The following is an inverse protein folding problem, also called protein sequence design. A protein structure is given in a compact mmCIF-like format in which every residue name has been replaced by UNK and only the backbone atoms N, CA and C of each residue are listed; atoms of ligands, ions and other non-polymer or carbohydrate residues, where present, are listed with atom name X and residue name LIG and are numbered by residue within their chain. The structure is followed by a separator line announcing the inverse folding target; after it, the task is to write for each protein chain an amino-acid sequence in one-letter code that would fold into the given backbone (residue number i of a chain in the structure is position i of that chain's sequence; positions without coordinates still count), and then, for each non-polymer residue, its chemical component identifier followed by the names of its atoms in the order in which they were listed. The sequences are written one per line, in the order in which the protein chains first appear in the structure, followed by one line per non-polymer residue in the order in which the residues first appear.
data_IF_416350571492
#
_entry.id   IF_416350571492
#
_cell.length_a   1.000
_cell.length_b   1.000
_cell.length_c   1.000
_cell.angle_alpha   90.00
_cell.angle_beta   90.00
_cell.angle_gamma   90.00
#
_symmetry.space_group_name_H-M   'P 1'
#
loop_
_entity.id
_entity.type
_entity.pdbx_description
1 polymer ?
#
# COMPACT_ATOMS: atom_id res chain seq x y z
N UNK A 1 76.84 -31.63 4.08
CA UNK A 1 76.74 -33.07 4.35
C UNK A 1 75.75 -33.67 5.03
N UNK A 2 74.80 -33.94 4.67
CA UNK A 2 73.59 -34.37 6.01
C UNK A 2 73.11 -33.51 6.91
N UNK A 3 71.73 -33.22 6.59
CA UNK A 3 70.24 -33.70 7.72
C UNK A 3 70.16 -34.03 8.73
N UNK A 4 68.62 -33.35 8.88
CA UNK A 4 67.62 -33.85 10.21
C UNK A 4 67.98 -33.76 11.70
N UNK A 5 67.16 -33.30 12.20
CA UNK A 5 65.81 -33.58 12.36
C UNK A 5 65.10 -32.11 13.66
N UNK A 6 64.09 -31.69 13.15
CA UNK A 6 63.07 -30.39 14.46
C UNK A 6 62.59 -32.06 15.17
N UNK A 7 62.24 -31.18 16.54
CA UNK A 7 61.53 -31.61 18.14
C UNK A 7 61.94 -31.00 18.50
N UNK A 8 60.84 -30.15 19.28
CA UNK A 8 59.99 -30.08 20.86
C UNK A 8 59.46 -29.04 20.64
N UNK A 9 58.05 -28.53 21.01
CA UNK A 9 57.03 -28.30 22.27
C UNK A 9 57.79 -27.08 23.62
N UNK A 10 57.02 -26.14 23.69
CA UNK A 10 55.79 -26.23 24.39
C UNK A 10 55.50 -24.79 24.41
N UNK A 11 54.29 -24.26 24.03
CA UNK A 11 53.86 -22.94 24.17
C UNK A 11 52.26 -22.76 24.28
N UNK A 12 51.46 -22.77 25.32
CA UNK A 12 50.38 -22.66 26.09
C UNK A 12 49.09 -22.18 25.31
N UNK A 13 48.22 -22.71 25.31
CA UNK A 13 46.74 -22.57 24.57
C UNK A 13 46.24 -21.51 26.00
N UNK A 14 45.80 -20.34 25.67
CA UNK A 14 44.64 -19.48 26.09
C UNK A 14 43.48 -19.65 25.41
N UNK A 15 42.18 -20.53 25.70
CA UNK A 15 41.36 -21.32 25.22
C UNK A 15 39.90 -19.78 25.48
N UNK A 16 40.12 -19.44 25.14
CA UNK A 16 38.50 -18.19 25.14
C UNK A 16 37.41 -18.40 24.13
N UNK A 17 36.39 -19.39 23.84
CA UNK A 17 35.33 -19.32 23.65
C UNK A 17 34.79 -18.74 22.66
N UNK A 18 34.86 -17.99 21.55
CA UNK A 18 33.87 -17.80 20.71
C UNK A 18 33.08 -18.41 20.37
N UNK A 19 31.54 -18.85 20.66
CA UNK A 19 30.62 -19.63 20.74
C UNK A 19 30.09 -18.36 19.62
N UNK A 20 30.11 -17.97 18.63
CA UNK A 20 29.17 -17.57 18.07
C UNK A 20 27.86 -18.75 17.85
N UNK A 21 26.82 -18.31 18.36
CA UNK A 21 25.37 -19.11 18.39
C UNK A 21 25.22 -18.59 16.89
N UNK A 22 24.96 -19.38 15.82
CA UNK A 22 24.57 -19.39 14.92
C UNK A 22 22.90 -19.44 14.94
N UNK A 23 22.34 -19.03 15.68
CA UNK A 23 21.01 -18.57 16.04
C UNK A 23 20.47 -18.76 14.20
N UNK A 24 20.26 -19.53 13.62
CA UNK A 24 19.54 -19.75 12.42
C UNK A 24 18.74 -19.05 12.33
N UNK A 25 18.81 -18.19 11.10
CA UNK A 25 17.83 -17.14 10.73
C UNK A 25 16.17 -17.41 10.56
N UNK A 26 16.24 -18.87 10.60
CA UNK A 26 15.14 -19.89 10.45
C UNK A 26 14.14 -19.61 11.71
N UNK A 27 15.00 -19.57 13.01
CA UNK A 27 14.44 -19.32 14.69
C UNK A 27 13.86 -17.84 14.88
N UNK A 28 14.36 -16.60 13.98
CA UNK A 28 14.03 -15.32 13.93
C UNK A 28 12.91 -15.31 13.65
N UNK A 29 12.23 -16.02 12.08
CA UNK A 29 11.17 -15.97 11.72
C UNK A 29 9.97 -16.77 11.87
N UNK A 30 10.23 -18.15 12.95
CA UNK A 30 9.80 -18.15 13.98
C UNK A 30 9.27 -17.45 14.91
N UNK A 31 9.91 -16.82 15.57
CA UNK A 31 9.75 -16.69 16.96
C UNK A 31 8.86 -14.97 16.55
N UNK A 32 8.65 -14.20 14.97
CA UNK A 32 7.84 -13.15 14.93
C UNK A 32 6.36 -13.71 14.57
N UNK A 33 6.25 -14.74 13.79
CA UNK A 33 5.00 -15.65 13.72
C UNK A 33 4.18 -15.96 14.68
N UNK A 34 4.91 -16.57 15.54
CA UNK A 34 4.75 -16.78 17.39
C UNK A 34 3.80 -16.07 17.85
N UNK A 35 4.72 -14.50 18.10
CA UNK A 35 4.00 -13.84 18.98
C UNK A 35 2.69 -12.67 18.34
N UNK A 36 2.53 -12.85 17.12
CA UNK A 36 1.42 -12.67 16.54
C UNK A 36 0.37 -13.29 16.48
N UNK A 37 0.34 -14.67 16.67
CA UNK A 37 -0.89 -15.34 16.86
C UNK A 37 -1.61 -14.99 18.72
N UNK A 38 -0.25 -14.38 19.60
CA UNK A 38 -0.95 -14.39 21.09
C UNK A 38 -1.73 -13.04 21.02
N UNK A 39 -1.58 -11.93 20.22
CA UNK A 39 -2.02 -10.88 20.56
C UNK A 39 -3.66 -10.63 19.66
N UNK A 40 -4.11 -11.98 19.14
CA UNK A 40 -5.28 -11.48 18.81
C UNK A 40 -6.69 -11.88 19.84
N UNK A 41 -6.34 -12.38 20.51
CA UNK A 41 -7.46 -12.98 21.57
C UNK A 41 -7.92 -11.30 22.43
N UNK A 42 -9.00 -10.48 21.70
CA UNK A 42 -9.64 -9.27 22.55
C UNK A 42 -10.24 -9.93 23.46
N UNK A 43 -10.80 -9.12 24.04
CA UNK A 43 -12.16 -9.52 25.30
C UNK A 43 -13.02 -10.18 24.35
N UNK A 44 -13.75 -10.97 24.87
CA UNK A 44 -15.27 -11.48 24.62
C UNK A 44 -15.80 -10.70 24.53
N UNK A 45 -16.23 -9.30 25.10
CA UNK A 45 -16.86 -8.59 24.87
C UNK A 45 -17.30 -7.59 24.33
N UNK A 46 -15.95 -6.89 23.43
CA UNK A 46 -15.38 -5.80 22.40
C UNK A 46 -16.57 -6.67 20.80
N UNK A 47 -17.31 -5.91 20.75
CA UNK A 47 -17.72 -5.81 19.02
C UNK A 47 -16.87 -5.86 18.25
N UNK A 48 -15.80 -6.56 17.44
CA UNK A 48 -15.18 -6.31 16.12
C UNK A 48 -15.98 -6.19 15.30
N UNK A 49 -15.97 -4.82 14.98
CA UNK A 49 -17.63 -4.59 13.41
C UNK A 49 -16.02 -3.52 13.15
N UNK A 50 -15.54 -3.17 11.41
CA UNK A 50 -15.17 -2.63 11.09
C UNK A 50 -16.54 -2.30 9.67
N UNK A 51 -16.70 -0.94 9.19
CA UNK A 51 -16.17 0.34 9.96
C UNK A 51 -15.92 0.36 11.51
N UNK A 52 -16.02 1.28 12.36
CA UNK A 52 -15.95 1.77 13.61
C UNK A 52 -17.75 2.40 13.39
N UNK A 53 -18.05 2.60 14.18
CA UNK A 53 -19.50 3.75 13.77
C UNK A 53 -18.80 4.75 13.51
N UNK A 54 -17.63 5.49 14.92
CA UNK A 54 -17.15 6.94 15.01
C UNK A 54 -15.78 6.60 15.12
N UNK A 55 -14.98 7.55 14.43
CA UNK A 55 -13.16 7.26 14.84
C UNK A 55 -13.29 7.40 16.19
N UNK A 56 -14.01 7.67 17.20
CA UNK A 56 -13.75 7.92 18.75
C UNK A 56 -13.46 6.42 19.49
N UNK A 57 -14.57 5.22 18.68
CA UNK A 57 -14.41 3.83 18.98
C UNK A 57 -13.14 2.99 18.88
N UNK A 58 -12.13 3.85 17.89
CA UNK A 58 -10.73 3.12 17.49
C UNK A 58 -10.08 4.25 18.27
N UNK A 59 -10.11 5.07 19.50
CA UNK A 59 -9.11 5.86 19.67
C UNK A 59 -8.68 5.85 21.21
N UNK A 60 -7.36 5.69 21.25
CA UNK A 60 -6.62 5.14 22.35
C UNK A 60 -6.49 6.48 23.31
N UNK A 61 -6.11 6.25 24.45
CA UNK A 61 -6.58 6.85 25.51
C UNK A 61 -5.28 8.22 25.52
N UNK A 62 -4.30 7.97 25.22
CA UNK A 62 -3.44 8.54 24.48
C UNK A 62 -3.37 10.08 23.14
N UNK A 63 -4.36 9.36 22.25
CA UNK A 63 -5.50 10.32 21.53
C UNK A 63 -4.81 9.45 20.27
N UNK A 64 -4.40 8.83 19.80
CA UNK A 64 -3.66 7.96 19.11
C UNK A 64 -4.89 7.37 18.34
N UNK A 65 -5.55 6.96 17.24
CA UNK A 65 -6.40 5.88 16.96
C UNK A 65 -5.74 4.40 15.76
N UNK A 66 -6.40 3.45 16.81
CA UNK A 66 -5.64 2.09 16.30
C UNK A 66 -6.52 1.62 15.36
N UNK A 67 -6.09 1.55 13.73
CA UNK A 67 -6.40 1.39 12.63
C UNK A 67 -6.59 0.09 12.10
N UNK A 68 -5.81 -0.89 13.08
CA UNK A 68 -5.74 -2.36 13.00
C UNK A 68 -7.19 -3.51 13.10
N UNK A 69 -7.51 -3.83 11.90
CA UNK A 69 -8.97 -4.75 11.76
C UNK A 69 -8.90 -5.71 13.02
N UNK A 70 -10.35 -5.29 13.54
CA UNK A 70 -10.33 -5.98 15.00
C UNK A 70 -11.67 -7.54 14.22
N UNK A 71 -10.82 -8.45 14.33
CA UNK A 71 -11.83 -10.03 13.47
C UNK A 71 -11.85 -10.54 14.55
N UNK A 72 -12.86 -11.54 14.69
CA UNK A 72 -13.34 -12.97 15.39
C UNK A 72 -13.37 -14.09 15.09
N UNK A 73 -12.46 -14.74 14.91
CA UNK A 73 -12.63 -16.35 14.55
C UNK A 73 -14.03 -17.23 14.83
N UNK A 74 -14.56 -17.67 14.08
CA UNK A 74 -15.36 -18.52 14.38
C UNK A 74 -14.99 -19.19 15.24
N UNK A 75 -15.80 -19.82 16.55
CA UNK A 75 -15.32 -20.89 17.59
C UNK A 75 -15.09 -22.23 16.71
N UNK A 76 -15.91 -22.73 15.59
CA UNK A 76 -16.06 -23.87 15.09
C UNK A 76 -14.91 -24.12 14.29
N UNK A 77 -14.65 -23.14 13.82
CA UNK A 77 -13.45 -23.35 12.50
C UNK A 77 -12.30 -23.44 12.93
N UNK A 78 -11.80 -24.63 12.60
CA UNK A 78 -10.15 -25.35 12.45
C UNK A 78 -9.16 -24.29 11.45
N UNK A 79 -8.07 -23.46 12.28
CA UNK A 79 -7.23 -22.75 12.30
C UNK A 79 -6.59 -24.08 10.93
N UNK A 80 -6.61 -23.42 9.35
CA UNK A 80 -5.89 -24.10 8.29
C UNK A 80 -4.50 -23.69 8.34
N UNK A 81 -3.22 -24.66 9.09
CA UNK A 81 -2.32 -24.18 9.11
C UNK A 81 -1.59 -24.72 7.28
N UNK A 82 -2.11 -25.58 6.69
CA UNK A 82 -1.74 -26.23 5.24
C UNK A 82 -1.81 -24.94 4.14
N UNK A 83 -0.93 -24.62 3.56
CA UNK A 83 -1.08 -23.61 2.41
C UNK A 83 -1.98 -24.30 1.36
N UNK A 84 -3.08 -23.30 0.94
CA UNK A 84 -3.37 -23.64 -0.35
C UNK A 84 -3.27 -24.38 -1.51
N UNK A 85 -3.55 -25.59 -2.04
CA UNK A 85 -2.73 -26.20 -3.18
C UNK A 85 -4.30 -26.09 -4.14
N UNK A 86 -3.43 -25.63 -5.55
CA UNK A 86 -4.26 -25.90 -6.75
C UNK A 86 -3.63 -26.95 -7.58
N UNK A 87 -4.86 -27.70 -8.61
CA UNK A 87 -4.27 -28.81 -9.37
C UNK A 87 -3.56 -27.84 -10.53
N UNK A 88 -2.29 -27.96 -11.07
CA UNK A 88 -1.59 -27.67 -12.19
C UNK A 88 -2.73 -27.05 -13.35
N UNK A 89 -3.35 -28.25 -14.02
CA UNK A 89 -4.24 -27.79 -15.02
C UNK A 89 -5.51 -27.28 -14.76
N UNK A 90 -5.58 -26.23 -13.52
CA UNK A 90 -6.42 -25.59 -13.01
C UNK A 90 -5.59 -24.07 -13.56
N UNK A 91 -4.52 -23.79 -12.94
CA UNK A 91 -3.32 -22.63 -13.77
C UNK A 91 -2.98 -22.75 -15.03
N UNK A 92 -2.54 -23.94 -15.93
CA UNK A 92 -2.02 -23.95 -16.66
C UNK A 92 -2.69 -24.79 -18.08
N UNK A 93 -2.77 -24.53 -19.28
CA UNK A 93 -3.35 -25.19 -20.52
C UNK A 93 -2.43 -26.12 -21.06
N UNK A 94 -3.17 -27.71 -21.47
CA UNK A 94 -2.44 -28.45 -21.82
C UNK A 94 -1.77 -29.20 -20.58
N UNK A 95 -2.10 -29.44 -19.50
CA UNK A 95 -1.21 -30.22 -18.33
C UNK A 95 -2.37 -31.07 -17.88
N UNK A 96 -2.40 -32.61 -17.81
CA UNK A 96 -2.90 -33.48 -17.41
C UNK A 96 -2.30 -34.43 -16.22
N UNK A 97 -1.79 -33.83 -15.40
CA UNK A 97 -1.08 -34.34 -14.24
C UNK A 97 -2.28 -34.11 -13.10
N UNK A 98 -2.04 -34.97 -12.20
CA UNK A 98 -2.85 -34.63 -11.14
C UNK A 98 -2.20 -33.79 -10.09
N UNK A 99 -0.88 -33.50 -10.37
CA UNK A 99 -0.13 -32.48 -9.27
C UNK A 99 -0.91 -30.87 -8.83
N UNK A 100 -0.89 -31.39 -7.55
CA UNK A 100 -1.16 -29.46 -7.23
C UNK A 100 0.00 -28.78 -6.54
N UNK A 101 0.08 -27.64 -6.85
CA UNK A 101 0.61 -26.47 -6.42
C UNK A 101 0.64 -25.65 -5.29
N UNK A 102 1.17 -25.27 -4.14
CA UNK A 102 0.88 -24.09 -3.26
C UNK A 102 1.94 -22.74 -4.24
N UNK A 103 1.19 -21.53 -3.82
CA UNK A 103 1.78 -20.82 -3.89
C UNK A 103 3.47 -20.65 -3.94
N UNK A 104 3.70 -20.73 -2.89
CA UNK A 104 5.18 -20.52 -3.01
C UNK A 104 5.81 -22.13 -3.23
N UNK A 105 5.37 -22.89 -4.03
CA UNK A 105 5.79 -24.04 -5.24
C UNK A 105 5.61 -23.08 -6.47
N UNK A 106 5.09 -22.32 -6.61
CA UNK A 106 4.90 -21.60 -8.01
C UNK A 106 6.28 -21.25 -8.69
N UNK A 107 7.11 -20.28 -7.76
CA UNK A 107 8.53 -19.80 -8.29
C UNK A 107 9.23 -20.41 -8.64
N UNK A 108 8.72 -21.75 -7.70
CA UNK A 108 9.72 -23.40 -8.43
C UNK A 108 9.22 -23.28 -9.64
N UNK A 109 8.72 -23.53 -10.56
CA UNK A 109 7.97 -23.95 -11.63
C UNK A 109 8.68 -23.74 -12.91
N UNK A 110 9.81 -24.96 -13.73
CA UNK A 110 10.11 -24.06 -14.71
C UNK A 110 9.33 -23.11 -15.97
N UNK A 111 10.40 -22.17 -16.35
CA UNK A 111 9.54 -21.06 -16.85
C UNK A 111 8.95 -21.63 -18.26
N UNK A 112 8.94 -22.47 -19.13
CA UNK A 112 8.53 -23.17 -20.13
C UNK A 112 6.70 -23.18 -19.85
N UNK A 113 6.55 -23.54 -18.36
CA UNK A 113 5.05 -23.47 -18.09
C UNK A 113 4.23 -22.43 -18.06
N UNK A 114 5.64 -21.05 -18.22
CA UNK A 114 5.20 -19.85 -18.16
C UNK A 114 4.33 -19.63 -19.43
N UNK A 115 4.26 -20.09 -20.37
CA UNK A 115 3.87 -19.66 -21.79
C UNK A 115 2.63 -20.66 -22.13
N UNK A 116 2.07 -21.66 -20.96
CA UNK A 116 0.61 -21.91 -21.04
C UNK A 116 -0.13 -21.13 -19.89
N UNK A 117 0.60 -20.34 -18.85
CA UNK A 117 -0.38 -19.92 -17.83
C UNK A 117 -1.89 -19.70 -18.28
N UNK A 118 -2.67 -19.72 -17.56
CA UNK A 118 -4.15 -19.18 -17.33
C UNK A 118 -4.66 -17.86 -16.69
N UNK A 119 -4.73 -16.68 -17.91
CA UNK A 119 -5.07 -15.28 -16.89
C UNK A 119 -6.66 -15.29 -17.12
N UNK A 120 -7.12 -14.93 -16.17
CA UNK A 120 -6.69 -14.89 -14.85
C UNK A 120 -6.76 -15.38 -13.88
N UNK A 121 -7.34 -17.02 -14.13
CA UNK A 121 -6.66 -17.82 -13.05
C UNK A 121 -5.66 -18.09 -12.08
N UNK A 122 -4.57 -17.99 -12.84
CA UNK A 122 -3.36 -17.85 -11.62
C UNK A 122 -3.05 -17.16 -10.74
N UNK A 123 -4.18 -16.16 -10.81
CA UNK A 123 -4.15 -14.74 -9.34
C UNK A 123 -5.10 -15.51 -8.41
N UNK A 124 -5.97 -16.28 -8.86
CA UNK A 124 -6.69 -16.54 -7.60
C UNK A 124 -5.33 -18.05 -6.85
N UNK A 125 -4.39 -18.15 -7.08
CA UNK A 125 -3.32 -18.84 -6.56
C UNK A 125 -2.54 -17.75 -5.49
N UNK A 126 -2.60 -16.53 -5.03
CA UNK A 126 -2.25 -15.42 -4.71
C UNK A 126 -2.06 -15.60 -3.13
N UNK A 127 -0.90 -15.56 -2.29
CA UNK A 127 -1.33 -15.63 -0.56
C UNK A 127 -2.57 -15.52 -0.06
N UNK A 128 -3.53 -16.74 0.65
CA UNK A 128 -4.44 -16.22 1.91
C UNK A 128 -5.87 -16.15 0.65
N UNK A 129 -6.06 -16.97 -0.37
CA UNK A 129 -7.12 -17.22 -0.82
C UNK A 129 -8.06 -18.15 0.29
N UNK A 130 -8.83 -17.12 0.47
CA UNK A 130 -10.18 -17.18 1.00
C UNK A 130 -11.30 -16.74 0.88
N UNK A 131 -12.43 -17.06 1.31
CA UNK A 131 -13.82 -16.21 0.54
C UNK A 131 -14.48 -14.77 1.32
N UNK A 132 -13.61 -13.89 0.37
CA UNK A 132 -12.78 -12.52 0.76
C UNK A 132 -14.30 -11.96 0.82
N UNK A 133 -15.07 -11.59 0.15
CA UNK A 133 -16.92 -11.33 0.17
C UNK A 133 -17.27 -11.63 1.49
N UNK A 134 -17.55 -12.88 1.79
CA UNK A 134 -18.04 -13.30 3.04
C UNK A 134 -17.02 -13.07 4.10
N UNK A 135 -16.56 -12.84 4.44
CA UNK A 135 -15.30 -12.38 5.05
C UNK A 135 -15.68 -10.82 5.34
N UNK A 136 -15.77 -9.97 4.23
CA UNK A 136 -15.99 -8.70 4.72
C UNK A 136 -17.58 -8.32 4.86
N UNK A 137 -18.37 -9.47 4.42
CA UNK A 137 -19.49 -8.80 5.01
C UNK A 137 -20.10 -9.19 6.54
N UNK A 138 -19.10 -10.51 7.29
CA UNK A 138 -19.36 -10.56 8.57
C UNK A 138 -18.37 -9.71 9.25
N UNK A 139 -16.95 -9.11 8.85
CA UNK A 139 -16.48 -8.32 9.38
C UNK A 139 -16.95 -6.66 9.25
N UNK A 140 -17.90 -6.51 8.58
CA UNK A 140 -19.21 -5.11 8.36
C UNK A 140 -20.30 -5.10 9.55
N UNK A 141 -20.31 -6.52 9.88
CA UNK A 141 -21.86 -7.32 10.07
C UNK A 141 -21.04 -7.22 11.97
N UNK A 142 -20.11 -7.21 12.39
CA UNK A 142 -19.68 -7.56 13.58
C UNK A 142 -19.81 -8.98 13.72
N UNK A 143 -19.83 -9.71 13.17
CA UNK A 143 -19.94 -11.46 12.89
C UNK A 143 -18.40 -11.90 13.13
N UNK A 144 -18.10 -13.27 13.44
CA UNK A 144 -17.17 -13.98 13.67
C UNK A 144 -16.89 -14.33 12.03
N UNK A 145 -15.35 -14.28 11.38
CA UNK A 145 -14.86 -14.65 10.69
C UNK A 145 -14.55 -15.88 10.11
N UNK A 146 -14.66 -16.88 8.99
CA UNK A 146 -14.02 -18.12 8.51
C UNK A 146 -12.40 -18.01 8.97
N UNK A 147 -11.60 -17.07 8.46
CA UNK A 147 -10.65 -17.20 8.27
C UNK A 147 -9.85 -15.49 9.36
N UNK A 148 -8.90 -15.85 9.85
CA UNK A 148 -8.28 -14.90 10.12
C UNK A 148 -6.97 -14.29 9.16
N UNK A 149 -6.99 -12.71 9.02
CA UNK A 149 -6.10 -11.99 8.18
C UNK A 149 -4.51 -12.30 8.47
N UNK A 150 -3.75 -12.71 7.33
CA UNK A 150 -2.19 -13.03 7.82
C UNK A 150 -1.49 -11.85 7.62
N UNK A 151 -2.23 -10.96 6.63
CA UNK A 151 -1.66 -9.52 6.69
C UNK A 151 -1.89 -7.92 7.32
N UNK A 152 -2.79 -8.29 8.62
CA UNK A 152 -3.45 -7.30 9.45
C UNK A 152 -2.39 -6.51 10.67
N UNK A 153 -1.85 -6.17 10.18
CA UNK A 153 -0.38 -5.72 10.90
C UNK A 153 -1.17 -3.72 11.51
N UNK A 154 0.02 -3.95 12.79
CA UNK A 154 -0.37 -3.39 13.50
C UNK A 154 -0.32 -1.77 13.01
N UNK A 155 -1.21 -0.54 12.78
CA UNK A 155 -1.25 0.83 12.09
C UNK A 155 -2.26 1.95 13.19
N UNK A 156 -1.42 2.87 13.55
CA UNK A 156 -1.66 3.82 14.43
C UNK A 156 -1.75 5.21 13.70
N UNK A 157 -3.02 5.94 13.49
CA UNK A 157 -2.81 7.40 13.44
C UNK A 157 -2.60 7.88 14.35
N UNK A 158 -1.49 8.77 14.62
CA UNK A 158 -1.15 9.68 15.21
C UNK A 158 -1.63 10.85 15.08
N UNK A 159 -1.63 11.31 14.28
CA UNK A 159 -2.75 13.02 13.87
C UNK A 159 -3.34 12.07 12.46
N UNK A 160 -4.66 13.18 12.79
CA UNK A 160 -5.06 13.51 11.07
C UNK A 160 -6.07 14.72 11.61
N UNK A 161 -6.64 15.44 10.22
CA UNK A 161 -7.16 16.58 10.00
C UNK A 161 -8.78 16.64 11.20
N UNK A 162 -8.60 17.73 12.16
CA UNK A 162 -9.98 17.93 12.47
C UNK A 162 -11.43 18.69 11.44
N UNK A 163 -10.59 18.93 10.28
CA UNK A 163 -11.75 19.65 9.41
C UNK A 163 -12.09 18.78 7.83
N UNK A 164 -11.01 17.60 7.96
CA UNK A 164 -11.64 16.75 6.60
C UNK A 164 -12.11 15.36 7.27
N UNK A 165 -13.79 15.01 6.85
CA UNK A 165 -14.32 13.99 7.22
C UNK A 165 -14.35 14.01 8.69
N UNK A 166 -14.59 15.32 9.12
CA UNK A 166 -15.05 15.45 10.82
C UNK A 166 -16.78 15.09 11.10
N UNK A 167 -17.54 15.50 11.72
CA UNK A 167 -19.15 15.44 11.57
C UNK A 167 -19.97 16.16 10.80
N UNK A 168 -19.69 16.94 11.21
CA UNK A 168 -20.44 18.11 10.28
C UNK A 168 -19.58 18.53 8.98
N UNK A 169 -18.94 18.10 8.84
CA UNK A 169 -18.16 18.39 7.35
C UNK A 169 -18.63 17.31 6.01
N UNK A 170 -19.41 18.18 4.92
CA UNK A 170 -19.81 17.46 3.78
C UNK A 170 -18.51 18.06 2.72
N UNK A 171 -18.21 16.97 1.66
CA UNK A 171 -17.46 17.23 0.78
C UNK A 171 -17.60 16.33 -0.12
N UNK A 172 -17.58 16.79 -1.72
CA UNK A 172 -18.43 16.46 -2.78
C UNK A 172 -16.78 15.52 -3.10
N UNK A 173 -15.94 15.44 -2.68
CA UNK A 173 -14.36 15.01 -3.04
C UNK A 173 -13.55 14.72 -1.73
N UNK A 174 -13.00 13.92 -1.31
CA UNK A 174 -11.87 14.07 -0.05
C UNK A 174 -10.73 13.02 -1.39
N UNK A 175 -9.74 14.01 -1.34
CA UNK A 175 -8.19 14.13 -1.84
C UNK A 175 -7.55 13.57 -0.89
N UNK A 176 -6.57 12.42 -0.53
CA UNK A 176 -5.64 11.93 0.08
C UNK A 176 -4.65 12.34 -0.93
N UNK A 177 -3.73 13.17 -0.69
CA UNK A 177 -2.37 13.47 -1.28
C UNK A 177 -1.42 12.34 -0.48
N UNK A 178 -0.83 11.72 -1.66
CA UNK A 178 0.36 10.96 -0.87
C UNK A 178 1.62 11.91 -1.00
N UNK A 179 2.39 11.49 0.25
CA UNK A 179 3.40 13.02 0.14
C UNK A 179 4.13 12.66 0.70
N UNK A 180 5.85 12.16 1.12
CA UNK A 180 6.91 12.19 1.68
C UNK A 180 6.80 12.65 3.14
N UNK A 181 7.28 12.33 4.13
CA UNK A 181 7.64 13.41 5.26
C UNK A 181 8.95 14.61 5.18
N UNK A 182 9.44 14.26 3.87
CA UNK A 182 10.59 15.37 3.29
C UNK A 182 9.76 16.37 2.51
N UNK A 183 8.53 15.69 1.98
CA UNK A 183 7.98 16.89 0.75
C UNK A 183 7.23 18.08 1.57
N UNK A 184 7.70 18.60 2.12
CA UNK A 184 7.26 19.87 2.53
C UNK A 184 6.92 21.50 1.21
N UNK A 185 8.24 21.21 0.58
CA UNK A 185 7.59 22.02 -0.42
C UNK A 185 6.74 21.87 -1.65
N UNK A 186 6.60 20.36 -1.93
CA UNK A 186 5.59 20.16 -3.06
C UNK A 186 4.09 20.14 -2.20
N UNK A 187 4.36 20.17 -0.65
CA UNK A 187 3.13 19.63 0.12
C UNK A 187 2.53 21.45 0.07
N UNK A 188 3.62 22.53 0.23
CA UNK A 188 3.53 23.81 -0.52
C UNK A 188 2.75 24.61 -1.26
N UNK A 189 3.96 23.79 -2.39
CA UNK A 189 3.04 24.19 -3.52
C UNK A 189 1.63 23.37 -4.02
N UNK A 190 1.13 22.19 -3.07
CA UNK A 190 -0.25 21.83 -3.42
C UNK A 190 -1.10 22.51 -3.14
N UNK A 191 -1.20 23.18 -1.63
CA UNK A 191 -1.80 24.12 -0.59
C UNK A 191 -2.17 25.22 -1.61
N UNK A 192 -1.72 25.97 -2.46
CA UNK A 192 -1.33 26.53 -3.27
C UNK A 192 -1.88 26.64 -4.27
N UNK A 193 -2.17 25.52 -4.90
CA UNK A 193 -2.67 24.84 -6.62
C UNK A 193 -3.45 25.07 -5.63
N UNK A 194 -4.28 24.04 -4.75
CA UNK A 194 -5.56 24.08 -4.38
C UNK A 194 -6.24 25.41 -4.31
N UNK A 195 -5.97 26.40 -3.27
CA UNK A 195 -6.59 27.98 -3.23
C UNK A 195 -7.02 28.12 -4.69
N UNK A 196 -6.51 27.82 -5.73
CA UNK A 196 -6.67 28.63 -7.09
C UNK A 196 -7.65 27.74 -7.65
N UNK A 197 -7.66 26.31 -7.54
CA UNK A 197 -8.76 25.45 -8.09
C UNK A 197 -10.00 25.79 -7.34
N UNK A 198 -9.69 25.71 -5.97
CA UNK A 198 -11.36 25.80 -5.43
C UNK A 198 -11.88 26.97 -5.54
N UNK A 199 -10.84 27.82 -5.97
CA UNK A 199 -11.53 29.98 -6.51
C UNK A 199 -12.29 29.59 -7.97
N UNK A 200 -11.51 29.05 -8.40
CA UNK A 200 -12.12 28.45 -10.05
C UNK A 200 -13.10 27.75 -10.49
N UNK A 201 -13.74 26.71 -9.10
CA UNK A 201 -14.20 25.51 -9.33
C UNK A 201 -15.81 25.49 -7.75
N UNK A 202 -16.00 26.76 -7.89
CA UNK A 202 -16.84 26.99 -5.87
C UNK A 202 -17.62 26.07 -5.87
N UNK A 203 -18.09 25.26 -7.12
CA UNK A 203 -19.14 24.29 -6.84
C UNK A 203 -19.07 23.03 -6.54
N UNK A 204 -17.32 22.63 -6.22
CA UNK A 204 -17.04 21.58 -5.93
C UNK A 204 -16.44 21.72 -4.57
N UNK A 205 -16.77 21.03 -3.62
CA UNK A 205 -16.32 21.47 -1.98
C UNK A 205 -15.06 20.17 -1.91
N UNK A 206 -13.93 20.42 -2.11
CA UNK A 206 -12.81 19.65 -1.63
C UNK A 206 -12.12 18.97 -0.79
N UNK A 207 -12.35 17.99 0.41
CA UNK A 207 -11.47 18.05 1.89
C UNK A 207 -9.91 17.33 1.22
N UNK A 208 -9.29 18.00 1.76
CA UNK A 208 -7.81 17.55 1.16
C UNK A 208 -7.05 17.25 2.63
N UNK A 209 -6.50 16.17 2.48
CA UNK A 209 -5.25 15.96 3.45
C UNK A 209 -3.88 15.01 2.69
N UNK A 210 -2.96 15.50 3.24
CA UNK A 210 -1.59 15.15 2.88
C UNK A 210 -1.08 13.77 4.00
N UNK A 211 -1.30 12.57 3.16
CA UNK A 211 -0.64 11.01 3.91
C UNK A 211 0.87 10.70 4.22
N UNK A 212 0.99 10.90 5.45
CA UNK A 212 2.29 11.17 6.24
C UNK A 212 3.21 9.82 6.45
N UNK A 213 3.80 8.66 6.91
CA UNK A 213 4.39 8.45 7.57
C UNK A 213 5.68 9.05 8.56
N UNK A 214 6.00 8.18 9.70
CA UNK A 214 7.54 8.71 9.91
C UNK A 214 8.69 8.63 9.72
N UNK A 215 9.67 9.40 10.08
CA UNK A 215 11.01 9.56 9.20
C UNK A 215 11.94 8.22 9.48
N UNK A 216 12.33 7.75 8.50
CA UNK A 216 13.40 6.49 9.00
C UNK A 216 14.43 7.11 9.49
N UNK A 217 14.81 6.27 10.61
CA UNK A 217 15.80 6.94 11.62
C UNK A 217 16.83 6.68 11.29
N UNK A 218 17.34 5.48 10.21
CA UNK A 218 18.81 4.98 9.71
C UNK A 218 18.66 4.36 8.56
N UNK A 219 19.89 3.87 8.32
CA UNK A 219 20.15 3.30 6.68
C UNK A 219 19.82 4.21 5.65
N UNK A 220 19.51 5.20 5.30
CA UNK A 220 19.75 6.19 4.44
C UNK A 220 19.14 5.80 2.59
N UNK A 221 19.91 5.59 2.05
CA UNK A 221 19.29 5.58 -0.15
C UNK A 221 19.45 3.85 0.48
N UNK A 222 19.82 2.83 0.89
CA UNK A 222 20.13 1.54 0.92
C UNK A 222 18.73 0.48 1.58
N UNK A 223 18.50 -0.32 1.00
CA UNK A 223 17.38 -1.17 1.35
C UNK A 223 17.38 -2.92 0.73
N UNK A 224 17.01 -3.62 1.65
CA UNK A 224 16.81 -5.03 1.34
C UNK A 224 15.82 -5.52 0.68
N UNK A 225 15.59 -6.51 -0.38
CA UNK A 225 14.05 -6.76 -0.71
C UNK A 225 14.48 -8.00 -1.89
N UNK A 226 13.85 -9.02 -0.71
CA UNK A 226 14.48 -10.66 -1.10
C UNK A 226 15.39 -11.03 -0.94
N UNK A 227 16.39 -10.36 -0.51
CA UNK A 227 17.95 -10.97 -0.20
C UNK A 227 18.69 -9.99 -1.04
N UNK A 228 18.08 -8.86 -1.73
CA UNK A 228 18.85 -8.21 -3.05
C UNK A 228 19.04 -6.65 -2.31
N UNK A 229 19.74 -5.83 -2.57
CA UNK A 229 20.60 -4.69 -2.06
C UNK A 229 19.94 -3.68 -3.21
N UNK A 230 18.58 -3.32 -2.58
CA UNK A 230 18.65 -1.51 -3.78
C UNK A 230 19.03 -0.48 -2.82
N UNK A 231 19.35 0.54 -4.11
CA UNK A 231 19.96 1.85 -3.35
C UNK A 231 18.48 2.45 -4.22
N UNK A 232 18.35 3.42 -3.59
CA UNK A 232 16.96 4.48 -4.12
C UNK A 232 17.71 5.30 -5.10
N UNK A 233 17.90 5.56 -6.17
CA UNK A 233 18.74 6.34 -7.23
C UNK A 233 17.91 8.06 -7.17
N UNK A 234 18.39 9.36 -7.64
CA UNK A 234 17.84 10.19 -7.40
C UNK A 234 17.31 11.22 -6.02
N UNK A 235 16.63 12.30 -6.03
CA UNK A 235 16.45 13.06 -5.19
C UNK A 235 15.77 12.34 -3.81
N UNK A 236 14.85 11.55 -4.21
CA UNK A 236 14.40 11.17 -2.79
C UNK A 236 15.49 9.96 -2.37
N UNK A 237 16.44 9.34 -3.06
CA UNK A 237 17.43 8.42 -2.35
C UNK A 237 18.50 9.68 -1.87
N UNK A 238 18.74 10.56 -2.22
CA UNK A 238 19.91 11.76 -1.62
C UNK A 238 19.72 12.40 -0.59
N UNK A 239 17.87 12.63 -0.07
CA UNK A 239 17.55 13.05 0.65
C UNK A 239 17.42 11.99 2.28
N UNK A 240 17.13 10.73 1.76
CA UNK A 240 17.12 9.82 2.79
C UNK A 240 18.79 9.89 3.41
N UNK A 241 19.70 9.91 2.61
CA UNK A 241 20.99 10.34 3.12
C UNK A 241 21.56 11.40 3.84
N UNK A 242 20.64 12.24 3.39
CA UNK A 242 20.98 14.14 3.80
C UNK A 242 20.51 14.01 5.49
N UNK A 243 19.31 13.71 5.90
CA UNK A 243 18.39 13.45 6.73
C UNK A 243 18.52 12.05 7.31
N UNK A 244 19.69 10.97 7.55
CA UNK A 244 20.19 9.97 8.24
C UNK A 244 20.64 10.26 9.30
N UNK A 245 20.01 9.90 10.48
CA UNK A 245 20.06 9.74 12.05
C UNK A 245 19.54 11.11 12.48
N UNK A 246 18.56 11.83 11.65
CA UNK A 246 17.66 13.25 12.33
C UNK A 246 15.97 12.92 11.95
N UNK A 247 15.80 11.93 12.39
CA UNK A 247 14.43 11.69 12.75
C UNK A 247 13.69 12.67 13.30
N UNK A 248 14.30 12.71 14.14
CA UNK A 248 13.82 14.07 15.41
C UNK A 248 13.43 15.19 14.78
N UNK A 249 14.40 15.71 14.25
CA UNK A 249 14.51 17.24 13.75
C UNK A 249 13.02 17.45 12.69
N UNK A 250 13.24 15.97 11.37
CA UNK A 250 11.80 15.80 10.93
C UNK A 250 10.78 15.83 11.72
N UNK A 251 10.44 15.22 12.33
CA UNK A 251 9.66 15.23 13.38
C UNK A 251 8.97 16.43 13.90
N UNK A 252 10.13 17.31 14.32
CA UNK A 252 9.55 18.51 14.91
C UNK A 252 9.24 19.09 14.33
N UNK A 253 9.44 19.39 12.90
CA UNK A 253 9.08 19.91 11.55
C UNK A 253 7.66 19.71 10.92
N UNK A 254 7.70 18.43 10.76
CA UNK A 254 6.56 17.83 10.58
C UNK A 254 5.15 18.07 11.63
N UNK A 255 5.36 18.58 12.92
CA UNK A 255 4.50 18.71 13.97
C UNK A 255 3.93 20.44 13.97
N UNK A 256 5.44 21.17 13.90
CA UNK A 256 4.47 22.23 13.32
C UNK A 256 3.96 22.49 12.17
N UNK A 257 4.13 21.80 11.27
CA UNK A 257 3.01 21.53 9.99
C UNK A 257 1.46 21.72 10.36
N UNK A 258 1.72 20.14 10.95
CA UNK A 258 0.70 19.69 11.85
C UNK A 258 -0.37 21.19 12.15
N UNK A 259 0.03 21.73 13.18
CA UNK A 259 -0.39 22.72 14.04
C UNK A 259 -0.71 23.97 13.41
N UNK A 260 -0.09 24.06 11.87
CA UNK A 260 -0.29 25.51 10.99
C UNK A 260 -1.25 25.29 10.05
N UNK A 261 -1.33 24.15 9.47
CA UNK A 261 -2.23 23.89 8.63
C UNK A 261 -3.70 23.02 9.11
N UNK A 262 -3.34 22.12 9.81
CA UNK A 262 -4.43 20.99 10.11
C UNK A 262 -4.92 19.98 9.04
N UNK A 263 -3.90 19.41 7.85
CA UNK A 263 -4.48 19.15 6.93
C UNK A 263 -3.34 18.16 6.94
N UNK A 264 -2.64 17.25 7.80
CA UNK A 264 -1.87 15.94 7.83
C UNK A 264 -2.44 14.54 8.75
N UNK A 265 -2.92 13.59 8.15
CA UNK A 265 -2.45 12.26 8.13
C UNK A 265 -1.24 11.50 8.41
N UNK A 266 -0.93 11.57 9.62
CA UNK A 266 -0.08 10.68 9.84
C UNK A 266 0.12 9.10 10.54
N UNK A 267 1.02 8.34 9.73
CA UNK A 267 0.40 7.12 9.86
C UNK A 267 1.88 6.90 11.27
N UNK A 268 1.71 5.81 11.82
CA UNK A 268 2.88 5.19 12.75
C UNK A 268 3.87 4.30 11.88
N UNK A 269 4.22 4.07 10.69
CA UNK A 269 4.62 3.53 9.61
C UNK A 269 5.82 3.94 9.23
N UNK A 270 7.25 3.41 8.96
CA UNK A 270 8.18 4.15 8.29
C UNK A 270 8.23 4.66 6.95
N UNK A 271 8.29 5.91 6.79
CA UNK A 271 7.65 6.71 5.60
C UNK A 271 8.62 6.62 4.76
N UNK A 272 9.25 4.91 3.35
CA UNK A 272 10.09 5.36 2.63
C UNK A 272 9.09 4.68 1.09
N UNK A 273 10.02 4.76 -0.08
CA UNK A 273 9.47 4.50 -1.23
C UNK A 273 8.96 2.59 -1.30
N UNK A 274 9.39 1.99 -0.24
CA UNK A 274 9.17 0.35 -0.35
C UNK A 274 8.05 -0.17 0.86
N UNK A 275 7.77 1.24 1.21
CA UNK A 275 7.09 1.45 2.44
C UNK A 275 5.31 1.68 1.78
N UNK A 276 5.13 2.83 0.82
CA UNK A 276 4.12 2.88 -0.16
C UNK A 276 2.65 2.46 0.04
N UNK A 277 2.86 0.90 0.10
CA UNK A 277 1.59 -0.45 0.53
C UNK A 277 1.57 -0.04 1.73
N UNK A 278 2.02 0.20 2.99
CA UNK A 278 1.40 0.52 4.37
C UNK A 278 1.06 2.09 4.12
N UNK A 279 1.50 2.48 3.49
CA UNK A 279 0.84 4.00 3.76
C UNK A 279 -0.51 3.97 2.51
N UNK A 280 -0.82 3.41 1.62
CA UNK A 280 -2.26 2.89 0.59
C UNK A 280 -3.25 2.44 1.78
N UNK A 281 -3.08 1.39 2.70
CA UNK A 281 -3.41 0.79 3.52
C UNK A 281 -3.91 1.64 4.71
N UNK A 282 -3.14 2.52 5.39
CA UNK A 282 -2.99 3.46 6.26
C UNK A 282 -4.70 4.27 5.49
N UNK A 283 -4.42 4.66 4.42
CA UNK A 283 -5.63 5.77 3.56
C UNK A 283 -6.99 4.87 3.32
N UNK A 284 -6.62 4.16 2.85
CA UNK A 284 -7.98 3.24 2.66
C UNK A 284 -8.82 3.16 4.17
N UNK A 285 -7.73 2.15 5.15
CA UNK A 285 -8.78 2.41 6.60
C UNK A 285 -8.79 3.75 7.55
N UNK A 286 -8.02 4.59 6.87
CA UNK A 286 -8.46 5.80 7.37
C UNK A 286 -9.67 6.59 6.72
N UNK A 287 -10.28 6.62 5.29
CA UNK A 287 -10.87 6.73 4.71
C UNK A 287 -12.69 6.14 5.19
N UNK A 288 -12.14 4.83 5.16
CA UNK A 288 -13.55 4.03 5.53
C UNK A 288 -13.36 3.98 7.08
N UNK A 289 -13.12 4.50 7.90
CA UNK A 289 -12.87 4.32 9.37
C UNK A 289 -13.47 6.40 9.51
N UNK A 290 -13.06 6.79 9.09
CA UNK A 290 -12.79 8.73 9.49
C UNK A 290 -14.36 9.12 8.49
N UNK A 291 -14.02 8.70 6.86
CA UNK A 291 -15.14 8.92 6.02
C UNK A 291 -16.38 8.40 5.79
N UNK A 292 -17.17 8.73 6.25
CA UNK A 292 -18.53 7.87 5.83
C UNK A 292 -18.79 8.17 4.53
N UNK A 293 -18.92 6.78 4.06
CA UNK A 293 -19.29 6.26 2.66
C UNK A 293 -20.34 7.57 1.90
N UNK A 294 -21.26 7.95 3.13
CA UNK A 294 -22.48 8.91 2.82
C UNK A 294 -21.66 10.47 2.32
N UNK A 295 -20.21 11.12 3.15
CA UNK A 295 -20.06 12.18 2.74
C UNK A 295 -19.91 12.74 1.45
N UNK A 296 -19.42 11.12 0.67
CA UNK A 296 -18.71 11.74 -0.59
C UNK A 296 -19.16 10.16 -1.76
N UNK A 297 -19.33 10.49 -2.91
CA UNK A 297 -19.39 9.64 -3.71
C UNK A 297 -18.42 8.87 -4.56
N UNK A 298 -17.17 9.27 -4.08
CA UNK A 298 -15.65 8.49 -4.88
C UNK A 298 -15.22 9.66 -3.75
N UNK A 299 -13.79 8.89 -3.81
CA UNK A 299 -12.47 9.11 -2.74
C UNK A 299 -11.35 9.53 -3.92
N UNK A 300 -10.40 10.53 -3.72
CA UNK A 300 -9.25 10.51 -4.61
C UNK A 300 -8.11 10.40 -4.25
N UNK A 301 -7.28 9.66 -4.10
CA UNK A 301 -6.17 9.50 -3.94
C UNK A 301 -4.72 10.07 -4.95
N UNK A 302 -3.81 10.63 -4.37
CA UNK A 302 -2.66 11.04 -5.88
C UNK A 302 -1.84 11.45 -5.53
N UNK A 303 -0.46 11.20 -5.84
CA UNK A 303 0.87 11.98 -5.87
C UNK A 303 1.11 13.10 -5.53
N UNK A 304 2.14 13.65 -5.13
CA UNK A 304 2.36 15.27 -4.42
C UNK A 304 2.96 16.12 -5.72
N UNK A 305 3.02 15.58 -6.82
CA UNK A 305 3.56 15.47 -8.24
C UNK A 305 3.19 15.16 -9.09
N UNK A 306 1.93 15.18 -8.92
CA UNK A 306 0.79 15.54 -9.75
C UNK A 306 -0.51 16.77 -9.03
N UNK A 307 -1.21 17.09 -10.20
CA UNK A 307 -2.24 17.81 -9.96
C UNK A 307 -3.46 17.83 -10.43
N UNK A 308 -4.58 18.36 -10.60
CA UNK A 308 -6.24 18.15 -10.80
C UNK A 308 -6.18 19.12 -11.01
N UNK A 309 -7.75 19.09 -12.31
CA UNK A 309 -8.23 20.44 -13.00
C UNK A 309 -9.60 20.25 -11.78
N UNK A 310 -10.00 20.65 -10.96
CA UNK A 310 -11.52 20.54 -10.46
C UNK A 310 -12.72 20.90 -11.37
N UNK A 311 -12.78 21.25 -12.16
CA UNK A 311 -13.73 21.74 -13.10
C UNK A 311 -14.27 20.31 -13.80
N UNK A 312 -12.79 19.72 -14.37
CA UNK A 312 -12.82 18.81 -15.19
C UNK A 312 -13.32 17.40 -13.92
N UNK A 313 -12.72 17.52 -12.79
CA UNK A 313 -13.19 16.64 -11.98
C UNK A 313 -14.74 16.75 -11.79
N UNK A 314 -15.12 18.00 -11.45
CA UNK A 314 -16.64 17.90 -11.39
C UNK A 314 -17.60 17.71 -12.46
N UNK A 315 -17.13 17.96 -13.73
CA UNK A 315 -17.40 17.01 -15.09
C UNK A 315 -17.62 15.83 -15.01
N UNK A 316 -16.66 14.95 -14.42
CA UNK A 316 -16.47 13.10 -14.82
C UNK A 316 -17.52 12.93 -13.58
N UNK A 317 -16.84 13.38 -12.15
CA UNK A 317 -18.48 13.18 -11.24
C UNK A 317 -19.90 13.44 -11.38
N UNK A 318 -20.03 13.77 -12.34
CA UNK A 318 -21.60 13.94 -12.86
C UNK A 318 -21.81 13.36 -14.20
N UNK A 319 -21.07 12.93 -15.08
CA UNK A 319 -21.32 12.27 -15.96
C UNK A 319 -21.26 10.79 -15.64
N UNK A 320 -20.48 10.09 -14.87
CA UNK A 320 -20.22 8.78 -14.54
C UNK A 320 -21.67 8.67 -13.38
N UNK A 321 -22.26 7.35 -14.07
CA UNK A 321 -23.11 7.26 -13.16
C UNK A 321 -22.94 6.79 -11.96
N UNK A 322 -23.98 7.05 -11.00
CA UNK A 322 -24.17 6.95 -9.46
C UNK A 322 -23.32 5.45 -9.14
N UNK A 323 -24.27 4.44 -9.61
CA UNK A 323 -23.88 3.25 -9.29
C UNK A 323 -22.57 2.99 -9.97
N UNK A 324 -22.07 3.08 -11.15
CA UNK A 324 -20.66 2.69 -11.44
C UNK A 324 -19.30 3.50 -10.67
N UNK A 325 -19.39 4.87 -10.65
CA UNK A 325 -18.53 5.68 -9.76
C UNK A 325 -18.52 5.14 -8.61
N UNK A 326 -19.69 4.64 -7.69
CA UNK A 326 -19.34 4.14 -6.06
C UNK A 326 -18.78 2.89 -5.86
N UNK A 327 -18.70 1.93 -7.09
CA UNK A 327 -18.49 0.51 -7.36
C UNK A 327 -17.32 0.25 -7.73
N UNK A 328 -16.31 1.25 -8.13
CA UNK A 328 -15.72 1.22 -9.30
C UNK A 328 -14.40 1.89 -8.49
N UNK A 329 -12.78 1.87 -9.54
CA UNK A 329 -11.96 2.52 -9.20
C UNK A 329 -11.35 2.95 -10.72
N UNK A 330 -11.11 4.02 -10.50
CA UNK A 330 -10.87 4.96 -12.04
C UNK A 330 -9.53 5.26 -11.58
N UNK A 331 -8.92 5.12 -13.09
CA UNK A 331 -7.56 5.52 -13.32
C UNK A 331 -6.73 5.40 -14.35
N UNK A 332 -5.64 5.79 -14.63
CA UNK A 332 -4.82 5.40 -16.26
C UNK A 332 -4.50 3.65 -15.47
N UNK A 333 -5.39 2.93 -16.09
CA UNK A 333 -5.05 1.24 -16.03
C UNK A 333 -4.21 0.60 -16.46
N UNK A 334 -3.20 0.46 -16.09
CA UNK A 334 -2.57 -0.62 -16.41
C UNK A 334 -2.08 -2.02 -16.34
N UNK A 335 -2.65 -2.78 -18.21
CA UNK A 335 -2.78 -3.84 -18.30
C UNK A 335 -1.62 -4.43 -18.71
N UNK A 336 -1.44 -6.15 -18.37
CA UNK A 336 -0.64 -7.15 -19.11
C UNK A 336 0.91 -6.71 -18.79
N UNK A 337 0.82 -5.67 -17.52
CA UNK A 337 2.43 -4.62 -17.49
C UNK A 337 3.11 -6.14 -17.16
N UNK A 338 4.67 -6.78 -17.01
CA UNK A 338 5.39 -7.79 -17.35
C UNK A 338 6.15 -6.93 -15.28
N UNK A 339 6.39 -8.10 -14.77
CA UNK A 339 6.98 -7.53 -13.55
C UNK A 339 8.59 -6.96 -13.96
N UNK A 340 9.02 -6.44 -12.97
CA UNK A 340 10.27 -5.83 -13.42
C UNK A 340 11.10 -6.71 -12.69
N UNK A 341 12.36 -7.97 -13.48
CA UNK A 341 12.91 -8.49 -13.09
C UNK A 341 14.16 -8.43 -12.39
N UNK A 342 14.94 -7.15 -12.42
CA UNK A 342 16.27 -6.66 -12.66
C UNK A 342 16.38 -6.15 -11.05
N UNK A 343 17.19 -7.42 -10.66
CA UNK A 343 17.48 -6.90 -8.81
C UNK A 343 17.63 -5.55 -8.09
N UNK A 344 18.66 -5.04 -8.89
CA UNK A 344 18.83 -3.24 -8.52
C UNK A 344 18.16 -2.34 -9.12
N UNK A 345 17.07 -2.48 -9.91
CA UNK A 345 16.14 -1.46 -10.08
C UNK A 345 15.15 -1.05 -8.66
N UNK A 346 14.53 -0.34 -8.07
CA UNK A 346 13.54 0.36 -7.54
C UNK A 346 12.31 -0.48 -7.81
N UNK A 347 11.95 -0.73 -8.70
CA UNK A 347 10.35 -1.15 -8.83
C UNK A 347 10.72 -3.25 -9.38
N UNK A 348 11.95 -3.53 -8.97
CA UNK A 348 12.45 -4.90 -8.49
C UNK A 348 11.21 -6.00 -7.97
N UNK A 349 10.80 -7.16 -8.43
CA UNK A 349 9.61 -8.04 -8.06
C UNK A 349 10.15 -9.76 -8.53
N UNK A 350 10.51 -10.19 -7.34
CA UNK A 350 11.19 -11.28 -7.62
C UNK A 350 9.71 -12.50 -8.00
N UNK A 351 10.40 -13.52 -8.08
CA UNK A 351 9.41 -14.80 -8.56
C UNK A 351 8.81 -14.91 -6.99
N UNK A 352 9.09 -15.11 -5.95
CA UNK A 352 8.53 -15.50 -4.71
C UNK A 352 7.36 -14.31 -4.41
N UNK A 353 7.76 -12.84 -4.88
CA UNK A 353 6.84 -11.57 -4.77
C UNK A 353 5.75 -12.09 -5.79
N UNK A 354 6.07 -12.12 -6.96
CA UNK A 354 5.36 -12.31 -8.16
C UNK A 354 5.59 -13.48 -9.21
N UNK A 355 5.08 -14.48 -8.80
CA UNK A 355 6.08 -15.70 -9.92
C UNK A 355 5.09 -15.64 -11.24
N UNK A 356 4.07 -14.97 -11.80
CA UNK A 356 3.76 -14.88 -13.12
C UNK A 356 4.82 -13.80 -13.96
N UNK A 357 3.70 -14.06 -15.40
CA UNK A 357 4.89 -13.12 -16.21
C UNK A 357 4.01 -11.79 -16.62
N UNK A 358 2.40 -11.34 -15.94
CA UNK A 358 1.74 -10.47 -16.41
C UNK A 358 1.48 -10.19 -14.76
N UNK A 359 1.20 -8.94 -14.75
CA UNK A 359 0.65 -8.49 -13.47
C UNK A 359 -1.13 -8.14 -13.74
N UNK A 360 -1.93 -8.57 -12.75
CA UNK A 360 -3.26 -8.36 -12.26
C UNK A 360 -3.23 -6.64 -12.78
N UNK A 361 -4.68 -6.32 -13.50
CA UNK A 361 -4.54 -5.06 -14.29
C UNK A 361 -4.28 -3.99 -12.65
N UNK A 362 -4.20 -3.00 -12.98
CA UNK A 362 -4.02 -2.41 -11.92
C UNK A 362 -4.45 -0.51 -11.74
N UNK A 363 -4.53 0.15 -11.21
CA UNK A 363 -4.59 1.76 -11.31
C UNK A 363 -3.26 2.43 -11.16
N UNK A 364 -2.35 2.81 -11.85
CA UNK A 364 -1.02 3.35 -11.82
C UNK A 364 -1.16 4.48 -10.83
N UNK A 365 0.10 4.17 -10.11
CA UNK A 365 0.59 5.01 -8.73
C UNK A 365 0.20 6.52 -8.72
N UNK A 366 -0.23 7.16 -9.69
CA UNK A 366 -0.09 8.68 -9.29
C UNK A 366 -0.93 9.22 -9.27
N UNK A 367 -2.58 8.59 -9.64
CA UNK A 367 -3.81 8.96 -9.38
C UNK A 367 -4.43 7.89 -9.52
N UNK A 368 -5.60 7.89 -8.57
CA UNK A 368 -6.96 7.51 -8.65
C UNK A 368 -8.07 7.80 -7.88
N UNK A 369 -9.78 7.74 -8.87
CA UNK A 369 -10.95 7.36 -7.67
C UNK A 369 -11.23 6.63 -7.52
N UNK A 370 -11.70 6.37 -6.13
CA UNK A 370 -11.97 5.03 -5.63
C UNK A 370 -13.50 5.37 -5.01
N UNK A 371 -14.39 4.22 -5.49
CA UNK A 371 -16.15 4.21 -5.15
C UNK A 371 -16.31 4.33 -3.83
N UNK A 372 -17.06 5.26 -2.89
CA UNK A 372 -17.57 5.18 -1.94
C UNK A 372 -18.11 3.71 -1.32
N UNK A 373 -18.63 2.95 -2.11
CA UNK A 373 -19.42 2.33 -1.85
C UNK A 373 -18.44 0.65 -1.42
N UNK A 374 -17.08 0.61 -2.03
CA UNK A 374 -15.95 -0.31 -2.07
C UNK A 374 -15.19 0.53 -1.31
N UNK A 375 -15.13 1.30 -0.92
CA UNK A 375 -13.74 1.37 0.56
C UNK A 375 -13.42 0.91 1.37
N UNK A 376 -14.98 0.48 2.07
CA UNK A 376 -15.37 -0.41 3.62
C UNK A 376 -14.32 -1.40 3.14
N UNK A 377 -14.67 -2.39 1.91
CA UNK A 377 -14.49 -3.83 1.78
C UNK A 377 -12.80 -3.76 1.26
N UNK A 378 -12.35 -2.29 0.83
CA UNK A 378 -10.73 -2.36 -0.07
C UNK A 378 -10.22 -2.37 2.02
N UNK A 379 -10.64 -1.66 2.61
CA UNK A 379 -10.28 -1.42 3.72
C UNK A 379 -10.05 -2.91 4.46
N UNK A 380 -10.95 -3.72 4.60
CA UNK A 380 -10.90 -4.60 4.98
C UNK A 380 -9.91 -6.08 4.30
N UNK A 381 -10.36 -5.99 3.02
CA UNK A 381 -9.31 -6.61 2.25
C UNK A 381 -8.26 -6.48 2.32
N UNK A 382 -7.23 -5.17 2.37
CA UNK A 382 -6.45 -4.78 2.45
C UNK A 382 -5.57 -5.76 3.40
N UNK A 383 -6.13 -6.48 4.65
CA UNK A 383 -5.69 -7.30 5.88
C UNK A 383 -5.56 -8.88 5.66
N UNK A 384 -6.01 -9.13 4.61
CA UNK A 384 -5.96 -10.39 3.66
C UNK A 384 -4.81 -10.51 2.41
N UNK A 385 -4.60 -9.32 2.05
CA UNK A 385 -3.59 -9.10 0.88
C UNK A 385 -2.39 -9.46 1.14
N UNK A 386 -1.28 -9.82 0.77
CA UNK A 386 -0.24 -9.60 0.90
C UNK A 386 0.93 -8.87 0.09
N UNK A 387 1.36 -7.70 1.47
CA UNK A 387 1.64 -6.61 0.23
C UNK A 387 3.21 -5.95 0.84
N UNK A 388 4.22 -6.89 1.63
CA UNK A 388 5.58 -6.22 1.99
C UNK A 388 6.32 -6.25 0.18
N UNK A 389 5.93 -6.45 -0.51
CA UNK A 389 6.94 -6.76 -1.61
C UNK A 389 6.02 -6.38 -3.21
N UNK A 390 5.42 -6.10 -3.13
CA UNK A 390 4.38 -5.27 -4.05
C UNK A 390 4.55 -3.95 -4.01
N UNK A 391 4.54 -3.00 -5.74
CA UNK A 391 4.22 -1.78 -5.54
C UNK A 391 2.94 -1.58 -5.20
N UNK A 392 2.84 -0.46 -4.42
CA UNK A 392 1.32 0.02 -3.51
C UNK A 392 -0.13 -0.18 -4.94
N UNK A 393 0.78 0.11 -5.83
CA UNK A 393 -0.19 -0.01 -7.53
C UNK A 393 -0.65 -0.96 -7.59
N UNK A 394 0.14 -2.12 -8.02
CA UNK A 394 0.04 -3.46 -8.39
C UNK A 394 -0.70 -4.34 -7.10
N UNK A 395 -0.48 -3.97 -5.91
CA UNK A 395 -1.37 -4.14 -5.11
C UNK A 395 -2.43 -3.75 -4.71
N UNK A 396 -2.90 -2.61 -5.25
CA UNK A 396 -4.45 -2.35 -5.55
C UNK A 396 -4.87 -3.03 -6.48
N UNK A 397 -4.65 -3.42 -7.30
CA UNK A 397 -4.43 -4.26 -8.46
C UNK A 397 -5.24 -5.47 -7.99
N UNK A 398 -4.46 -6.22 -7.35
CA UNK A 398 -4.26 -7.53 -6.32
C UNK A 398 -5.70 -7.36 -5.52
N UNK A 399 -5.92 -6.33 -4.66
CA UNK A 399 -7.09 -5.68 -3.86
C UNK A 399 -8.52 -6.20 -4.50
N UNK A 400 -8.52 -5.27 -5.49
CA UNK A 400 -9.21 -4.92 -6.31
C UNK A 400 -10.18 -6.40 -7.37
N UNK A 401 -9.20 -7.59 -7.89
CA UNK A 401 -9.04 -8.80 -8.57
C UNK A 401 -10.01 -9.29 -7.20
N UNK A 402 -9.37 -9.85 -6.22
CA UNK A 402 -10.04 -10.43 -5.02
C UNK A 402 -11.53 -10.38 -4.81
N UNK A 403 -11.54 -8.85 -4.77
CA UNK A 403 -12.86 -8.25 -4.86
C UNK A 403 -13.98 -8.49 -5.80
N UNK A 404 -13.18 -8.73 -6.61
CA UNK A 404 -13.70 -8.70 -7.93
C UNK A 404 -14.59 -7.13 -8.13
N UNK A 405 -13.73 -6.17 -8.10
CA UNK A 405 -14.09 -4.76 -8.08
C UNK A 405 -13.79 -4.15 -9.67
N UNK A 406 -14.31 -3.75 -10.37
CA UNK A 406 -14.15 -2.97 -11.82
C UNK A 406 -12.73 -1.68 -11.56
N UNK A 407 -11.44 -1.93 -12.26
CA UNK A 407 -11.39 -1.25 -12.77
C UNK A 407 -11.39 -0.82 -14.33
N UNK A 408 -11.70 1.06 -14.00
CA UNK A 408 -11.98 1.89 -15.20
C UNK A 408 -10.90 2.90 -15.44
N UNK A 409 -10.70 2.67 -17.23
CA UNK A 409 -9.80 3.45 -17.45
C UNK A 409 -10.33 5.00 -17.69
N UNK A 410 -9.59 6.47 -17.51
CA UNK A 410 -9.87 7.39 -17.30
C UNK A 410 -8.70 7.81 -18.40
N UNK A 411 -9.31 8.25 -19.65
CA UNK A 411 -8.85 8.43 -20.72
C UNK A 411 -8.00 10.06 -20.33
N UNK A 412 -8.77 10.90 -19.31
CA UNK A 412 -8.08 12.54 -18.92
C UNK A 412 -7.13 12.25 -17.59
N UNK A 413 -6.80 11.40 -17.38
CA UNK A 413 -6.01 11.06 -16.58
C UNK A 413 -4.57 10.68 -16.87
N UNK A 414 -2.94 11.85 -17.08
CA UNK A 414 -2.26 11.18 -17.55
C UNK A 414 -0.85 10.66 -16.36
N UNK A 415 -0.42 9.91 -16.90
CA UNK A 415 1.12 9.53 -16.04
C UNK A 415 2.23 10.17 -16.45
N UNK A 416 3.34 10.37 -16.10
CA UNK A 416 4.52 11.17 -16.16
C UNK A 416 4.78 11.32 -17.89
N UNK A 417 4.76 10.68 -18.81
CA UNK A 417 5.30 10.56 -20.24
C UNK A 417 3.79 10.26 -21.03
N UNK A 418 3.19 10.16 -21.15
CA UNK A 418 2.11 10.37 -21.93
C UNK A 418 1.78 11.73 -22.10
N UNK A 419 1.47 12.26 -21.63
CA UNK A 419 1.07 14.10 -21.89
C UNK A 419 1.88 14.35 -22.72
N UNK A 420 3.34 14.48 -23.17
CA UNK A 420 3.95 15.08 -24.14
C UNK A 420 4.02 13.89 -25.12
N UNK A 421 3.60 12.95 -24.95
CA UNK A 421 3.50 12.00 -26.58
C UNK A 421 1.98 11.59 -26.93
N UNK A 422 0.83 12.18 -26.14
CA UNK A 422 -0.07 11.26 -26.69
C UNK A 422 -1.01 12.66 -27.30
N UNK A 423 -1.22 13.83 -26.46
CA UNK A 423 -1.61 14.94 -26.97
C UNK A 423 -1.00 16.15 -27.35
N UNK A 424 -1.39 16.19 -28.73
CA UNK A 424 -1.41 18.01 -28.91
C UNK A 424 -1.97 18.73 -28.17
N UNK A 425 -1.08 20.23 -28.04
CA UNK A 425 -1.43 20.65 -26.70
C UNK A 425 -2.92 21.55 -26.64
N UNK A 426 -4.16 20.60 -27.19
CA UNK A 426 -5.07 21.30 -27.36
C UNK A 426 -6.21 21.16 -26.32
N UNK A 427 -6.62 19.86 -25.36
CA UNK A 427 -7.07 19.75 -24.23
C UNK A 427 -6.25 20.02 -22.95
N UNK A 428 -6.50 20.43 -21.67
CA UNK A 428 -6.60 20.38 -20.63
C UNK A 428 -6.69 19.57 -19.88
N UNK A 429 -5.81 18.71 -18.87
CA UNK A 429 -5.76 17.31 -18.45
C UNK A 429 -6.26 17.29 -17.67
N UNK A 430 -7.56 16.40 -16.98
CA UNK A 430 -8.30 16.34 -15.38
C UNK A 430 -6.67 16.24 -14.79
N UNK A 431 -5.98 14.92 -14.76
CA UNK A 431 -4.95 14.56 -13.76
C UNK A 431 -4.05 14.58 -14.48
N UNK A 432 -2.26 15.60 -14.11
CA UNK A 432 -1.24 15.00 -14.86
C UNK A 432 -0.30 16.03 -14.21
N UNK A 433 1.32 15.56 -14.35
CA UNK A 433 2.29 15.87 -13.41
C UNK A 433 2.10 18.03 -13.27
N UNK A 434 2.04 18.18 -12.04
CA UNK A 434 2.34 19.86 -11.43
C UNK A 434 2.62 21.03 -12.75
N UNK A 435 3.88 20.62 -13.17
CA UNK A 435 4.81 21.14 -14.45
C UNK A 435 3.46 21.04 -15.67
N UNK A 436 2.38 20.82 -15.57
CA UNK A 436 1.80 21.21 -16.98
C UNK A 436 0.43 21.98 -16.24
N UNK A 437 0.65 22.27 -14.91
CA UNK A 437 -0.86 22.99 -14.65
C UNK A 437 -0.20 24.27 -13.90
N UNK A 438 1.08 24.46 -13.82
CA UNK A 438 2.35 25.49 -12.70
C UNK A 438 2.52 26.50 -14.44
N UNK A 439 2.25 26.10 -15.28
CA UNK A 439 3.15 26.86 -16.70
C UNK A 439 2.66 28.30 -17.13
N UNK A 440 1.58 28.62 -16.10
CA UNK A 440 0.96 29.96 -16.08
C UNK A 440 1.82 31.05 -15.24
N UNK A 441 2.66 30.34 -14.30
CA UNK A 441 3.23 31.21 -13.91
C UNK A 441 4.82 31.80 -14.13
N UNK A 442 4.42 31.67 -15.63
CA UNK A 442 6.50 32.12 -16.26
C UNK A 442 5.61 33.00 -17.39
N UNK A 443 4.68 33.28 -17.28
CA UNK A 443 4.23 34.33 -18.46
C UNK A 443 3.18 35.51 -18.17
N UNK A 444 3.43 35.94 -16.99
CA UNK A 444 2.77 37.33 -16.51
C UNK A 444 4.34 38.07 -16.00
#
# INVERSE_FOLDING_TARGET
MLMRKRGLVIGVLVGGLFIVSVISLHQLKQMSHSKIKSNLLMPTHASCKWPPNMPEDIKSAEGEYNITLCVRLNANTTIRNTPNRYPLADLFRGIKTPRKVSFEDLKRLPRRFWKLVKYPQVYHAYPQDVPLKKIVEATKAGLPVSDIPEYNFPIRILKTSAKVCARDTQHDLVIVVKSGNLGWDARTAFRAFMQREEARSPQIKAGVVFSLGMPRKHGGRIFNRDGHIISLDGKNGDRLEEYDGKADLVMERIKQEIDQFDDILLGDYEDTYFNLTWKTVTNLRWLSAFCNKHHANAFMIIDDDHRMNLSLVAEFLKSTSAETLRKSIFGDIAVNGPPRRTPSKRWFQSYGECPWDSMTPYPRGFSQFIGADIVDDMAIASAYTRYNYAPEDVFLGMVAFKLGIDLRNEVSMFNHRLFNVTLLKTHQPMVAMSQFFERDLLTN
#
